data_IF_195446291691
#
_entry.id   IF_195446291691
#
_cell.length_a   1.000
_cell.length_b   1.000
_cell.length_c   1.000
_cell.angle_alpha   90.00
_cell.angle_beta   90.00
_cell.angle_gamma   90.00
#
_symmetry.space_group_name_H-M   'P 1'
#
loop_
_entity.id
_entity.type
_entity.pdbx_description
1 polymer ?
#
# COMPACT_ATOMS: atom_id res chain seq x y z
N UNK A 1 -17.55 20.56 -19.02
CA UNK A 1 -17.18 18.91 -19.88
C UNK A 1 -15.83 18.48 -19.67
N UNK A 2 -15.72 18.12 -18.64
CA UNK A 2 -14.39 16.72 -18.17
C UNK A 2 -14.30 15.92 -18.81
N UNK A 3 -13.86 16.00 -20.28
CA UNK A 3 -13.62 14.58 -21.03
C UNK A 3 -12.58 13.77 -21.52
N UNK A 4 -11.36 14.45 -20.36
CA UNK A 4 -10.56 13.84 -19.63
C UNK A 4 -10.21 13.44 -18.34
N UNK A 5 -9.52 12.16 -18.62
CA UNK A 5 -9.14 11.32 -17.43
C UNK A 5 -7.80 12.24 -16.92
N UNK A 6 -8.06 12.74 -15.45
CA UNK A 6 -6.52 13.53 -15.64
C UNK A 6 -5.76 12.77 -13.96
N UNK A 7 -4.62 12.38 -14.22
CA UNK A 7 -3.68 11.52 -13.50
C UNK A 7 -3.42 12.24 -11.82
N UNK A 8 -4.16 13.10 -11.82
CA UNK A 8 -4.02 14.17 -11.02
C UNK A 8 -4.52 15.35 -10.53
N UNK A 9 -4.98 15.53 -9.39
CA UNK A 9 -6.04 16.75 -8.92
C UNK A 9 -5.11 17.74 -8.25
N UNK A 10 -5.33 19.15 -8.69
CA UNK A 10 -4.81 20.12 -7.77
C UNK A 10 -5.91 19.83 -6.13
N UNK A 11 -4.84 20.26 -5.15
CA UNK A 11 -6.23 20.38 -3.87
C UNK A 11 -6.15 21.32 -3.09
N UNK A 12 -5.38 22.40 -4.18
CA UNK A 12 -5.89 23.99 -3.27
C UNK A 12 -4.87 24.48 -2.17
N UNK A 13 -4.06 24.32 -2.53
CA UNK A 13 -2.71 24.57 -1.62
C UNK A 13 -1.65 24.67 -2.58
N UNK A 14 -1.00 26.37 -2.36
CA UNK A 14 0.18 26.34 -3.38
C UNK A 14 0.86 27.67 -2.74
N UNK A 15 1.86 27.69 -3.25
CA UNK A 15 2.87 28.74 -2.97
C UNK A 15 2.89 29.62 -4.19
N UNK A 16 2.48 31.09 -4.47
CA UNK A 16 2.78 31.45 -5.22
C UNK A 16 3.86 32.77 -5.12
N UNK A 17 4.87 33.32 -5.69
CA UNK A 17 5.44 34.53 -6.07
C UNK A 17 4.85 35.36 -6.36
N UNK A 18 4.62 36.47 -5.84
CA UNK A 18 3.36 37.41 -5.96
C UNK A 18 3.81 38.31 -7.32
N UNK A 19 5.19 38.92 -7.33
CA UNK A 19 5.53 39.56 -8.44
C UNK A 19 5.37 38.98 -9.54
N UNK A 20 6.10 37.55 -9.87
CA UNK A 20 5.65 36.80 -10.94
C UNK A 20 3.97 36.91 -11.15
N UNK A 21 3.03 36.11 -10.17
CA UNK A 21 1.84 35.90 -10.71
C UNK A 21 1.16 36.63 -10.55
N UNK A 22 1.19 38.33 -10.46
CA UNK A 22 0.57 39.38 -10.70
C UNK A 22 0.78 39.57 -12.46
N UNK A 23 2.21 39.47 -12.92
CA UNK A 23 1.71 39.14 -14.35
C UNK A 23 0.82 38.70 -15.47
N UNK A 24 0.05 38.24 -14.90
CA UNK A 24 -1.06 37.47 -15.17
C UNK A 24 -2.11 37.52 -14.88
N UNK A 25 -2.39 38.44 -14.31
CA UNK A 25 -3.37 38.83 -14.60
C UNK A 25 -3.91 40.14 -15.16
N UNK A 26 -4.60 40.17 -16.26
CA UNK A 26 -4.97 40.98 -17.56
C UNK A 26 -5.97 41.76 -17.08
N UNK A 27 -6.91 41.36 -15.95
CA UNK A 27 -7.97 42.64 -15.94
C UNK A 27 -8.29 42.21 -14.11
N UNK A 28 -8.87 43.07 -13.20
CA UNK A 28 -9.38 42.65 -12.09
C UNK A 28 -10.46 41.40 -12.04
N UNK A 29 -11.35 41.34 -13.04
CA UNK A 29 -11.74 40.05 -12.84
C UNK A 29 -11.46 38.69 -13.63
N UNK A 30 -10.41 38.84 -13.87
CA UNK A 30 -9.53 37.51 -14.28
C UNK A 30 -9.85 36.36 -13.33
N UNK A 31 -9.81 35.16 -13.73
CA UNK A 31 -10.01 34.35 -12.33
C UNK A 31 -8.72 33.47 -12.15
N UNK A 32 -8.47 33.40 -11.31
CA UNK A 32 -7.20 32.66 -10.80
C UNK A 32 -6.78 31.33 -11.49
N UNK A 33 -7.91 30.69 -11.89
CA UNK A 33 -7.76 29.21 -13.02
C UNK A 33 -7.24 29.81 -13.75
N UNK A 34 -7.79 30.81 -14.82
CA UNK A 34 -6.98 31.54 -15.92
C UNK A 34 -5.65 31.95 -15.51
N UNK A 35 -5.00 32.64 -14.43
CA UNK A 35 -3.97 32.65 -14.49
C UNK A 35 -2.95 31.56 -14.50
N UNK A 36 -3.45 30.75 -13.20
CA UNK A 36 -2.46 29.16 -13.65
C UNK A 36 -2.55 28.42 -14.82
N UNK A 37 -3.80 28.36 -15.70
CA UNK A 37 -3.61 27.97 -17.05
C UNK A 37 -2.36 28.84 -17.90
N UNK A 38 -2.39 30.13 -17.96
CA UNK A 38 -1.38 31.23 -18.58
C UNK A 38 -0.14 30.49 -17.80
N UNK A 39 0.28 30.22 -16.82
CA UNK A 39 1.77 30.05 -15.97
C UNK A 39 1.82 28.62 -16.06
N UNK A 40 1.09 27.57 -16.38
CA UNK A 40 1.44 26.49 -16.98
C UNK A 40 1.88 26.26 -17.95
N UNK A 41 1.17 26.82 -18.99
CA UNK A 41 1.52 27.41 -21.24
C UNK A 41 2.93 27.44 -20.75
N UNK A 42 3.71 28.58 -20.12
CA UNK A 42 4.68 29.48 -19.72
C UNK A 42 5.94 28.40 -19.23
N UNK A 43 5.41 27.43 -18.25
CA UNK A 43 6.68 26.31 -17.58
C UNK A 43 6.25 27.03 -15.91
N UNK A 44 5.63 27.94 -15.49
CA UNK A 44 6.00 28.62 -15.29
C UNK A 44 5.44 28.00 -13.27
N UNK A 45 4.53 26.35 -13.34
CA UNK A 45 4.09 26.25 -12.55
C UNK A 45 5.19 24.66 -12.60
N UNK A 46 5.38 24.41 -10.86
CA UNK A 46 5.96 23.00 -10.55
C UNK A 46 4.69 21.98 -9.40
N UNK A 47 4.46 21.34 -9.22
CA UNK A 47 4.07 20.47 -8.61
C UNK A 47 4.31 19.65 -8.04
N UNK A 48 3.68 19.59 -6.97
CA UNK A 48 4.42 17.98 -5.95
C UNK A 48 3.06 17.31 -5.46
N UNK A 49 3.33 16.08 -5.80
CA UNK A 49 2.48 14.86 -6.06
C UNK A 49 2.63 14.26 -4.53
N UNK A 50 1.69 14.36 -4.06
CA UNK A 50 1.00 14.26 -2.55
C UNK A 50 0.07 12.48 -3.23
N UNK A 51 0.83 11.68 -2.35
CA UNK A 51 0.24 10.36 -2.70
C UNK A 51 -0.90 9.60 -1.63
N UNK A 52 -0.36 10.60 -0.38
CA UNK A 52 -1.44 9.97 0.41
C UNK A 52 -3.21 10.48 0.23
N UNK A 53 -4.26 9.74 1.42
CA UNK A 53 -5.17 9.94 1.27
C UNK A 53 -5.53 11.38 1.39
N UNK A 54 -5.89 11.75 0.20
CA UNK A 54 -7.13 13.62 0.43
C UNK A 54 -8.35 13.32 0.35
N UNK A 55 -8.89 14.03 1.45
CA UNK A 55 -10.36 13.51 2.20
C UNK A 55 -10.95 14.93 2.53
N UNK A 56 -12.28 15.05 1.74
CA UNK A 56 -12.70 16.94 1.93
C UNK A 56 -14.19 16.66 2.48
N UNK A 57 -14.54 17.51 2.99
CA UNK A 57 -15.78 17.39 3.81
C UNK A 57 -16.75 18.70 3.26
N UNK A 58 -16.46 18.51 2.11
CA UNK A 58 -17.10 19.65 1.40
C UNK A 58 -18.95 19.23 0.92
N UNK A 59 -19.22 18.47 0.63
CA UNK A 59 -20.52 17.73 0.57
C UNK A 59 -21.18 16.55 0.93
N UNK A 60 -22.30 15.82 1.58
CA UNK A 60 -22.84 14.86 2.87
C UNK A 60 -21.90 14.00 2.00
N UNK A 61 -21.82 13.57 0.60
CA UNK A 61 -21.00 12.27 0.46
C UNK A 61 -19.42 12.18 -0.01
N UNK A 62 -18.45 13.61 0.19
CA UNK A 62 -17.62 13.60 0.50
C UNK A 62 -16.73 13.65 2.38
N UNK A 63 -18.48 14.13 2.89
CA UNK A 63 -18.11 14.01 4.62
C UNK A 63 -17.98 12.61 4.86
N UNK A 64 -19.26 11.64 4.42
CA UNK A 64 -19.34 10.27 4.98
C UNK A 64 -18.15 9.55 4.26
N UNK A 65 -17.81 9.77 3.67
CA UNK A 65 -16.28 9.02 2.96
C UNK A 65 -14.88 9.07 3.96
N UNK A 66 -14.88 10.47 4.69
CA UNK A 66 -13.92 11.02 5.35
C UNK A 66 -14.47 10.03 6.66
N UNK A 67 -15.72 10.39 7.12
CA UNK A 67 -16.26 9.65 8.18
C UNK A 67 -15.88 8.33 8.68
N UNK A 68 -16.25 7.31 7.41
CA UNK A 68 -15.71 5.68 7.13
C UNK A 68 -14.13 5.98 7.38
N UNK A 69 -13.12 6.71 6.17
CA UNK A 69 -11.90 6.69 6.81
C UNK A 69 -11.54 6.66 7.72
N UNK A 70 -12.12 7.64 8.65
CA UNK A 70 -11.48 7.74 10.26
C UNK A 70 -12.07 6.80 11.49
N UNK A 71 -12.77 6.37 10.90
CA UNK A 71 -13.69 5.00 11.93
C UNK A 71 -12.29 4.21 11.89
N UNK A 72 -12.17 3.41 13.10
CA UNK A 72 -11.25 2.69 13.76
C UNK A 72 -11.45 1.33 12.81
N UNK A 73 -10.52 0.72 12.46
CA UNK A 73 -10.51 -0.75 11.37
C UNK A 73 -9.45 -1.56 11.93
N UNK A 74 -9.77 -2.85 12.20
CA UNK A 74 -8.61 -3.83 12.50
C UNK A 74 -8.13 -4.62 11.25
N UNK A 75 -7.34 -3.46 10.71
CA UNK A 75 -6.43 -4.32 9.37
C UNK A 75 -5.06 -4.16 9.39
N UNK A 76 -5.22 -5.30 8.82
CA UNK A 76 -2.93 -5.89 8.92
C UNK A 76 -3.01 -6.02 7.60
N UNK A 77 -2.31 -5.63 6.71
CA UNK A 77 -0.94 -5.41 5.53
C UNK A 77 0.09 -6.40 6.02
N UNK A 78 -0.03 -7.81 5.26
CA UNK A 78 0.36 -8.63 5.01
C UNK A 78 1.13 -9.26 3.86
N UNK A 79 2.61 -9.79 3.41
CA UNK A 79 3.12 -10.17 2.70
C UNK A 79 2.77 -11.46 2.10
N UNK A 80 2.99 -11.85 0.95
CA UNK A 80 2.65 -13.02 0.68
C UNK A 80 3.66 -14.44 0.62
N UNK A 81 4.82 -14.28 0.07
CA UNK A 81 5.68 -14.83 -0.04
C UNK A 81 7.18 -14.98 0.46
N UNK A 82 6.91 -15.88 1.79
CA UNK A 82 7.93 -15.67 2.92
C UNK A 82 6.90 -15.20 4.34
N UNK A 83 5.81 -14.96 4.17
CA UNK A 83 4.93 -14.76 5.55
C UNK A 83 4.04 -15.80 5.42
N UNK A 84 3.16 -15.77 4.69
CA UNK A 84 1.60 -17.01 4.09
C UNK A 84 2.35 -18.11 3.60
N UNK A 85 3.09 -18.29 2.70
CA UNK A 85 4.03 -19.37 1.92
C UNK A 85 5.56 -19.33 2.10
N UNK A 86 5.75 -20.22 2.26
CA UNK A 86 7.38 -20.47 2.03
C UNK A 86 7.66 -19.82 0.90
N UNK A 87 8.66 -18.89 0.71
CA UNK A 87 9.09 -18.47 -0.62
C UNK A 87 9.92 -19.68 -1.70
N UNK A 88 10.00 -19.46 -3.10
CA UNK A 88 10.38 -20.13 -3.95
C UNK A 88 12.13 -20.06 -3.88
N UNK A 89 12.48 -20.69 -4.39
CA UNK A 89 14.22 -20.27 -4.55
C UNK A 89 14.85 -19.01 -4.91
N UNK A 90 15.88 -19.02 -5.23
CA UNK A 90 16.23 -17.66 -5.49
C UNK A 90 15.98 -17.59 -7.24
N UNK A 91 15.21 -16.71 -7.68
CA UNK A 91 15.38 -16.69 -9.36
C UNK A 91 13.70 -17.54 -9.57
N UNK A 92 13.23 -18.15 -8.87
CA UNK A 92 11.89 -18.85 -9.25
C UNK A 92 11.07 -17.97 -8.26
N UNK A 93 9.47 -18.75 -8.75
CA UNK A 93 8.51 -18.36 -8.26
C UNK A 93 7.48 -19.37 -7.86
N UNK A 94 6.67 -18.96 -6.87
CA UNK A 94 5.66 -19.85 -6.98
C UNK A 94 4.66 -19.22 -8.30
N UNK A 95 4.32 -20.32 -8.62
CA UNK A 95 3.67 -20.19 -10.26
C UNK A 95 2.82 -20.88 -10.34
N UNK A 96 2.09 -22.14 -9.74
CA UNK A 96 1.12 -23.13 -10.10
C UNK A 96 0.81 -23.05 -7.98
N UNK A 97 -0.44 -23.64 -8.10
CA UNK A 97 -0.92 -23.87 -6.51
C UNK A 97 -0.24 -25.43 -5.65
N UNK A 98 0.21 -26.24 -6.28
CA UNK A 98 1.38 -27.16 -5.87
C UNK A 98 2.62 -26.88 -5.89
N UNK A 99 3.31 -25.77 -6.14
CA UNK A 99 4.18 -25.03 -5.47
C UNK A 99 3.85 -24.44 -3.71
N UNK A 100 2.53 -23.77 -4.05
CA UNK A 100 2.22 -23.28 -2.81
C UNK A 100 2.29 -24.04 -1.07
N UNK A 101 3.37 -23.83 -0.48
CA UNK A 101 3.95 -24.30 0.58
C UNK A 101 3.55 -23.46 1.87
N UNK A 102 2.31 -24.03 2.71
CA UNK A 102 1.77 -22.64 4.42
C UNK A 102 3.10 -22.48 4.63
N UNK A 103 2.79 -21.42 5.35
CA UNK A 103 3.72 -20.85 6.82
C UNK A 103 2.63 -21.86 7.65
N UNK A 104 2.79 -22.63 8.60
CA UNK A 104 1.62 -23.59 9.77
C UNK A 104 1.51 -22.29 10.76
N UNK A 105 2.54 -21.75 11.42
CA UNK A 105 2.58 -20.46 12.46
C UNK A 105 2.08 -19.57 12.06
N UNK A 106 2.18 -18.75 10.85
CA UNK A 106 1.33 -17.99 10.05
C UNK A 106 0.00 -17.84 10.13
N UNK A 107 -0.17 -18.93 9.54
CA UNK A 107 -2.17 -19.78 9.41
C UNK A 107 -2.55 -19.22 10.80
N UNK A 108 -1.51 -20.14 12.19
CA UNK A 108 -2.92 -20.17 12.97
C UNK A 108 -2.84 -18.60 13.88
N UNK A 109 -1.31 -17.97 13.71
CA UNK A 109 -1.47 -16.37 13.75
C UNK A 109 -2.44 -16.19 13.21
N UNK A 110 -3.08 -15.78 12.06
CA UNK A 110 -4.09 -15.31 11.60
C UNK A 110 -5.26 -15.40 12.20
N UNK A 111 -5.72 -17.05 12.40
CA UNK A 111 -6.85 -17.01 13.04
C UNK A 111 -7.05 -16.62 14.59
N UNK A 112 -5.65 -16.58 15.30
CA UNK A 112 -6.07 -15.86 16.46
C UNK A 112 -6.24 -14.30 16.30
N UNK A 113 -5.42 -13.69 15.37
CA UNK A 113 -5.62 -12.33 15.04
C UNK A 113 -7.50 -12.30 14.65
N UNK A 114 -7.63 -13.05 13.96
CA UNK A 114 -9.05 -12.74 13.14
C UNK A 114 -10.13 -13.21 14.20
N UNK A 115 -10.03 -14.12 15.30
CA UNK A 115 -11.21 -14.00 16.82
C UNK A 115 -11.15 -13.15 17.02
N UNK A 116 -10.38 -11.92 17.07
CA UNK A 116 -10.27 -10.78 17.66
C UNK A 116 -11.02 -9.46 16.61
N UNK A 117 -11.16 -9.91 15.27
CA UNK A 117 -11.64 -9.04 14.50
C UNK A 117 -11.04 -8.17 13.28
N UNK A 118 -9.38 -8.93 13.37
CA UNK A 118 -8.46 -8.31 12.46
C UNK A 118 -8.67 -9.01 10.95
N UNK A 119 -9.03 -7.90 10.34
CA UNK A 119 -9.05 -8.50 9.07
C UNK A 119 -7.67 -8.36 7.70
N UNK A 120 -7.14 -8.99 6.75
CA UNK A 120 -6.46 -8.91 6.11
C UNK A 120 -6.14 -8.53 4.52
N UNK A 121 -5.35 -7.65 4.44
CA UNK A 121 -5.24 -7.32 2.84
C UNK A 121 -3.51 -7.66 2.47
N UNK A 122 -3.46 -8.96 1.57
CA UNK A 122 -2.42 -9.15 1.14
C UNK A 122 -1.46 -7.93 -0.15
N UNK A 123 -0.20 -7.66 0.65
CA UNK A 123 0.52 -6.64 -0.27
C UNK A 123 2.13 -7.46 -0.98
N UNK A 124 1.90 -7.62 -1.94
CA UNK A 124 2.97 -8.97 -3.21
C UNK A 124 3.30 -8.33 -4.22
N UNK A 125 4.86 -8.25 -4.41
CA UNK A 125 6.07 -8.34 -5.37
C UNK A 125 6.01 -10.00 -6.29
N UNK A 126 4.63 -9.08 -7.41
CA UNK A 126 4.87 -10.78 -8.44
C UNK A 126 5.55 -10.49 -9.76
N UNK A 127 6.89 -9.98 -10.11
CA UNK A 127 7.47 -9.87 -11.20
C UNK A 127 7.86 -10.92 -12.04
N UNK A 128 7.09 -12.09 -11.44
CA UNK A 128 7.15 -13.74 -12.49
C UNK A 128 6.17 -12.94 -13.60
N UNK A 129 5.31 -12.60 -13.41
CA UNK A 129 4.39 -11.78 -14.57
C UNK A 129 4.99 -11.54 -15.58
N UNK A 130 5.88 -10.38 -15.65
CA UNK A 130 6.68 -9.33 -16.11
C UNK A 130 7.79 -10.41 -17.18
N UNK A 131 8.14 -11.06 -16.05
CA UNK A 131 9.35 -12.17 -16.81
C UNK A 131 8.72 -13.41 -17.52
N UNK A 132 7.57 -13.34 -17.77
CA UNK A 132 6.67 -14.43 -18.33
C UNK A 132 6.56 -15.89 -17.54
N UNK A 133 7.00 -15.86 -16.43
CA UNK A 133 7.08 -17.35 -15.72
C UNK A 133 5.83 -17.62 -14.70
N UNK A 134 4.97 -16.33 -14.47
CA UNK A 134 3.76 -17.15 -13.89
C UNK A 134 2.60 -16.08 -14.73
N UNK A 135 1.82 -16.92 -15.55
CA UNK A 135 0.58 -16.87 -16.19
C UNK A 135 -0.09 -15.84 -15.19
N UNK A 136 -0.92 -15.18 -15.42
CA UNK A 136 -1.39 -13.84 -14.65
C UNK A 136 -2.97 -15.07 -14.49
N UNK A 137 -3.11 -15.82 -14.80
CA UNK A 137 -4.77 -16.84 -14.47
C UNK A 137 -4.32 -17.85 -13.35
N UNK A 138 -3.11 -18.42 -13.28
CA UNK A 138 -2.75 -19.17 -12.42
C UNK A 138 -2.34 -18.44 -11.46
N UNK A 139 -1.71 -17.35 -11.39
CA UNK A 139 -1.67 -16.27 -10.02
C UNK A 139 -3.13 -15.83 -9.61
N UNK A 140 -3.59 -15.74 -10.10
CA UNK A 140 -5.32 -15.34 -10.03
C UNK A 140 -5.93 -16.70 -9.38
N UNK A 141 -5.37 -18.24 -9.81
CA UNK A 141 -6.22 -19.32 -9.43
C UNK A 141 -5.69 -19.61 -7.93
N UNK A 142 -3.99 -19.51 -7.15
CA UNK A 142 -3.43 -19.89 -6.43
C UNK A 142 -3.95 -18.24 -5.16
N UNK A 143 -4.52 -17.40 -5.82
CA UNK A 143 -4.67 -16.46 -4.94
C UNK A 143 -6.41 -16.94 -4.45
N UNK A 144 -7.12 -17.10 -5.43
CA UNK A 144 -8.55 -17.42 -5.05
C UNK A 144 -8.46 -19.21 -3.97
N UNK A 145 -7.60 -19.95 -4.09
CA UNK A 145 -7.52 -20.89 -3.66
C UNK A 145 -7.05 -20.82 -2.18
N UNK A 146 -6.04 -19.73 -1.93
CA UNK A 146 -5.45 -19.18 -0.46
C UNK A 146 -6.78 -18.84 -0.02
N UNK A 147 -7.31 -17.82 -0.53
CA UNK A 147 -8.67 -16.61 0.16
C UNK A 147 -9.89 -17.83 0.60
N UNK A 148 -10.44 -18.97 0.07
CA UNK A 148 -11.06 -20.24 -0.01
C UNK A 148 -10.70 -20.57 1.49
N UNK A 149 -9.19 -21.16 1.31
CA UNK A 149 -8.65 -21.87 2.59
C UNK A 149 -8.54 -20.84 3.77
N UNK A 150 -8.38 -19.80 4.20
CA UNK A 150 -8.33 -18.93 5.09
C UNK A 150 -9.77 -19.02 5.42
N UNK A 151 -10.66 -18.39 4.80
CA UNK A 151 -12.02 -18.39 4.71
C UNK A 151 -12.43 -19.35 5.58
N UNK A 152 -12.28 -20.76 5.17
CA UNK A 152 -12.84 -22.28 5.98
C UNK A 152 -12.40 -21.88 7.71
N UNK A 153 -11.37 -21.48 7.25
CA UNK A 153 -10.33 -21.47 9.10
C UNK A 153 -11.28 -19.84 9.58
N UNK A 154 -12.33 -19.17 8.94
CA UNK A 154 -12.92 -18.02 9.43
C UNK A 154 -11.61 -16.68 9.54
N UNK A 155 -10.35 -16.74 8.58
CA UNK A 155 -9.76 -15.60 8.17
C UNK A 155 -10.25 -14.95 7.13
N UNK A 156 -10.27 -13.30 7.35
CA UNK A 156 -10.95 -12.83 5.79
C UNK A 156 -9.76 -11.91 5.35
N UNK A 157 -9.34 -12.31 3.92
CA UNK A 157 -8.28 -11.61 3.43
C UNK A 157 -9.68 -10.59 2.25
N UNK A 158 -9.36 -9.37 2.38
CA UNK A 158 -10.34 -8.63 2.15
C UNK A 158 -9.97 -8.13 0.67
N UNK A 159 -8.36 -8.16 0.35
CA UNK A 159 -8.72 -8.36 -0.97
C UNK A 159 -6.57 -8.55 -1.05
N UNK A 160 -6.09 -8.76 -2.05
CA UNK A 160 -4.68 -9.20 -2.71
C UNK A 160 -4.02 -7.68 -3.58
N UNK A 161 -3.07 -7.01 -3.34
CA UNK A 161 -2.99 -6.00 -4.09
C UNK A 161 -1.55 -6.69 -4.51
N UNK A 162 -1.09 -6.76 -5.64
CA UNK A 162 0.44 -7.76 -6.40
C UNK A 162 0.97 -6.43 -7.16
N UNK A 163 2.16 -6.40 -7.31
CA UNK A 163 3.05 -5.51 -8.64
C UNK A 163 3.31 -6.48 -9.32
N UNK A 164 2.51 -6.44 -11.01
CA UNK A 164 3.74 -7.36 -11.65
C UNK A 164 4.62 -7.15 -12.43
N UNK A 165 5.09 -5.56 -12.47
CA UNK A 165 6.12 -5.22 -12.98
C UNK A 165 7.17 -5.43 -12.52
N UNK A 166 8.32 -5.28 -13.75
CA UNK A 166 9.95 -6.32 -13.30
C UNK A 166 10.54 -5.15 -12.74
N UNK A 167 11.63 -5.11 -11.88
CA UNK A 167 12.43 -3.96 -10.92
C UNK A 167 12.85 -3.10 -12.05
N UNK A 168 13.23 -3.09 -13.27
CA UNK A 168 13.58 -2.25 -13.95
C UNK A 168 12.51 -1.04 -14.69
N UNK A 169 10.64 -1.42 -14.79
CA UNK A 169 10.20 -0.66 -14.88
C UNK A 169 9.91 0.65 -14.29
N UNK A 170 10.68 0.60 -12.84
CA UNK A 170 10.24 2.09 -11.66
C UNK A 170 8.82 2.20 -11.51
N UNK A 171 8.21 1.34 -11.46
CA UNK A 171 6.96 1.89 -11.02
C UNK A 171 6.29 1.86 -9.44
N UNK A 172 5.74 2.96 -9.28
CA UNK A 172 5.23 3.54 -7.88
C UNK A 172 4.79 2.25 -7.14
N UNK A 173 4.25 1.19 -7.61
CA UNK A 173 3.46 -0.06 -6.55
C UNK A 173 4.54 -1.06 -6.57
N UNK A 174 5.70 -0.98 -6.50
CA UNK A 174 6.67 -2.27 -6.63
C UNK A 174 7.38 -1.91 -4.92
N UNK A 175 7.24 -2.56 -4.18
CA UNK A 175 7.85 -2.57 -2.57
C UNK A 175 9.55 -2.07 -2.99
N UNK A 176 10.37 -1.58 -2.55
CA UNK A 176 10.09 -0.58 -1.55
C UNK A 176 9.09 0.31 -1.77
N UNK A 177 8.69 0.75 -2.78
CA UNK A 177 7.45 1.96 -3.18
C UNK A 177 6.04 1.55 -2.71
N UNK A 178 5.42 2.69 -1.78
CA UNK A 178 4.54 2.69 -0.83
C UNK A 178 3.03 2.17 -1.87
N UNK A 179 3.03 2.06 -3.18
CA UNK A 179 1.84 2.52 -4.37
C UNK A 179 0.65 1.85 -4.13
N UNK A 180 1.27 0.54 -3.52
CA UNK A 180 0.25 -0.58 -3.15
C UNK A 180 -0.71 -0.26 -1.92
N UNK A 181 -0.15 -0.05 -1.03
CA UNK A 181 -0.24 -0.05 0.52
C UNK A 181 -1.18 1.39 0.31
N UNK A 182 -0.63 2.48 -0.74
CA UNK A 182 -1.82 3.71 -0.60
C UNK A 182 -3.10 3.43 -1.48
N UNK A 183 -3.02 2.45 -2.52
CA UNK A 183 -4.16 1.90 -3.52
C UNK A 183 -5.30 0.61 -2.38
N UNK A 184 -4.52 0.56 -1.28
CA UNK A 184 -5.22 -0.75 -0.63
C UNK A 184 -5.89 0.44 0.39
N UNK A 185 -5.41 1.50 0.81
CA UNK A 185 -6.24 2.42 1.84
C UNK A 185 -7.15 2.80 1.22
N UNK A 186 -6.72 3.60 0.11
CA UNK A 186 -7.74 4.12 -0.73
C UNK A 186 -8.88 3.68 -0.85
N UNK A 187 -8.69 2.50 -1.29
CA UNK A 187 -9.80 0.95 -1.77
C UNK A 187 -10.74 1.10 -0.43
N UNK A 188 -10.23 0.55 0.75
CA UNK A 188 -10.70 0.61 1.44
C UNK A 188 -10.77 1.11 2.84
N UNK A 189 -10.56 2.27 2.72
CA UNK A 189 -11.00 3.71 3.70
C UNK A 189 -10.45 3.50 5.00
N UNK A 190 -9.06 2.84 4.91
CA UNK A 190 -8.18 3.10 6.54
C UNK A 190 -7.00 3.57 6.74
N UNK A 191 -6.97 4.02 7.28
CA UNK A 191 -5.73 4.56 7.95
C UNK A 191 -4.46 3.95 8.60
N UNK A 192 -3.55 4.10 7.21
CA UNK A 192 -2.09 3.76 7.33
C UNK A 192 -1.24 4.37 8.63
N UNK A 193 -1.43 5.12 8.80
CA UNK A 193 -0.51 5.10 10.49
C UNK A 193 -1.48 4.55 12.16
N UNK A 194 -2.65 3.73 11.28
CA UNK A 194 -3.45 3.45 12.31
C UNK A 194 -3.42 1.63 11.88
N UNK A 195 -2.11 0.73 10.97
CA UNK A 195 -2.23 -0.25 10.42
C UNK A 195 -0.73 -0.63 10.57
N UNK A 196 -0.82 -2.29 10.64
CA UNK A 196 0.66 -2.53 10.59
C UNK A 196 0.79 -3.10 9.43
N UNK A 197 1.76 -3.33 8.69
CA UNK A 197 2.62 -3.85 7.58
C UNK A 197 3.48 -5.11 8.39
N UNK A 198 3.13 -6.56 7.77
CA UNK A 198 3.69 -7.75 8.28
C UNK A 198 4.43 -8.31 7.15
N UNK A 199 5.65 -8.30 7.50
CA UNK A 199 6.80 -8.53 5.95
C UNK A 199 8.10 -9.46 6.45
N UNK A 200 8.50 -10.36 5.75
CA UNK A 200 9.99 -10.88 5.78
C UNK A 200 11.52 -10.32 5.03
N UNK A 201 11.04 -9.01 4.54
CA UNK A 201 12.00 -8.26 3.64
C UNK A 201 12.46 -7.09 4.01
N UNK A 202 13.25 -6.87 4.06
CA UNK A 202 13.59 -5.11 4.17
C UNK A 202 12.92 -4.23 3.28
N UNK A 203 12.31 -4.76 2.09
CA UNK A 203 11.43 -3.84 1.42
C UNK A 203 10.22 -3.55 1.77
N UNK A 204 9.40 -4.68 2.71
CA UNK A 204 8.40 -4.43 3.48
C UNK A 204 8.52 -3.00 4.62
N UNK A 205 9.23 -2.90 5.06
CA UNK A 205 9.92 -2.30 6.19
C UNK A 205 9.74 -0.42 5.56
N UNK A 206 10.23 -0.29 4.55
CA UNK A 206 10.88 0.47 3.64
C UNK A 206 9.51 1.40 2.98
N UNK A 207 8.58 0.30 2.59
CA UNK A 207 7.57 0.28 1.56
C UNK A 207 6.51 0.73 2.92
N UNK A 208 6.38 0.61 4.21
CA UNK A 208 5.20 0.82 5.37
C UNK A 208 5.98 2.20 5.49
N UNK A 209 7.29 2.64 6.02
CA UNK A 209 7.67 3.69 6.68
C UNK A 209 7.20 5.26 5.65
N UNK A 210 7.66 4.51 3.98
CA UNK A 210 7.29 5.77 2.84
C UNK A 210 5.91 5.67 2.90
N UNK A 211 5.09 4.95 3.41
CA UNK A 211 3.36 4.74 3.29
C UNK A 211 2.50 5.36 4.86
N UNK A 212 3.71 6.12 5.83
CA UNK A 212 3.03 6.27 7.32
C UNK A 212 2.55 5.41 7.84
N UNK A 213 2.94 3.96 7.60
CA UNK A 213 2.13 2.88 8.34
C UNK A 213 3.29 2.25 9.35
N UNK A 214 3.22 1.78 10.27
CA UNK A 214 4.44 0.77 11.18
C UNK A 214 4.47 -1.08 10.47
N UNK A 215 5.43 -1.13 10.58
CA UNK A 215 5.55 -2.51 10.09
C UNK A 215 6.02 -3.62 11.26
N UNK A 216 6.38 -5.12 10.85
CA UNK A 216 6.81 -5.75 11.89
C UNK A 216 7.34 -6.65 11.12
N UNK A 217 8.84 -6.91 11.32
CA UNK A 217 9.37 -8.04 10.18
C UNK A 217 9.59 -9.13 10.91
N UNK A 218 9.44 -10.07 9.96
CA UNK A 218 9.35 -11.65 10.42
C UNK A 218 10.39 -12.19 9.83
N UNK A 219 11.79 -12.51 10.92
CA UNK A 219 12.90 -13.35 10.44
C UNK A 219 14.02 -12.51 11.12
N UNK A 220 15.50 -13.16 10.93
CA UNK A 220 16.97 -12.59 11.56
C UNK A 220 17.05 -11.13 11.68
N UNK A 221 16.94 -10.08 13.01
CA UNK A 221 17.26 -9.36 13.08
C UNK A 221 17.89 -8.80 12.39
N UNK A 222 19.50 -9.62 12.08
CA UNK A 222 20.56 -9.26 11.17
C UNK A 222 20.43 -8.30 9.61
N UNK A 223 19.49 -8.87 9.44
CA UNK A 223 18.77 -8.18 8.19
C UNK A 223 18.54 -6.82 8.01
N UNK A 224 17.78 -6.33 9.66
CA UNK A 224 18.12 -5.11 9.40
C UNK A 224 18.93 -4.09 9.68
N UNK A 225 20.05 -4.64 9.97
CA UNK A 225 21.42 -3.57 10.17
C UNK A 225 21.53 -2.65 9.19
N UNK A 226 20.83 -2.67 7.64
CA UNK A 226 21.28 -1.98 6.26
C UNK A 226 19.94 -0.58 6.28
N UNK A 227 18.86 -0.62 7.16
CA UNK A 227 17.86 0.29 7.38
C UNK A 227 18.31 1.28 7.95
N UNK A 228 17.77 2.35 7.83
CA UNK A 228 17.94 4.10 8.50
C UNK A 228 17.13 3.49 9.65
N UNK A 229 17.04 4.64 10.56
CA UNK A 229 16.58 4.71 11.73
C UNK A 229 14.35 4.35 11.88
N UNK A 230 14.44 5.15 10.73
CA UNK A 230 13.08 5.67 10.35
C UNK A 230 12.69 4.54 9.69
N UNK A 231 12.64 3.49 8.60
CA UNK A 231 12.79 2.09 8.14
C UNK A 231 13.05 1.24 9.10
N UNK A 232 13.53 1.09 10.33
CA UNK A 232 13.23 -0.07 11.19
C UNK A 232 11.55 0.05 11.53
N UNK A 233 11.27 -1.57 11.69
CA UNK A 233 10.28 -1.95 11.80
C UNK A 233 9.96 -1.38 13.26
N UNK A 234 8.86 -1.92 14.09
CA UNK A 234 8.30 -1.87 15.98
C UNK A 234 9.06 -2.63 16.18
N UNK A 235 9.05 -3.71 16.18
CA UNK A 235 9.96 -5.16 16.37
C UNK A 235 10.25 -5.71 15.23
N UNK A 236 10.88 -6.64 15.27
CA UNK A 236 10.85 -8.11 14.75
C UNK A 236 10.76 -9.60 15.49
N UNK A 237 10.24 -10.70 14.85
CA UNK A 237 9.94 -12.01 15.51
C UNK A 237 10.26 -12.72 14.46
N UNK A 238 10.73 -13.61 15.33
CA UNK A 238 10.83 -15.40 14.25
C UNK A 238 10.01 -15.70 13.78
N UNK A 239 8.18 -15.53 13.83
CA UNK A 239 7.64 -15.96 13.16
C UNK A 239 6.03 -15.23 13.98
N UNK A 240 5.20 -15.15 12.95
CA UNK A 240 3.75 -14.40 13.35
C UNK A 240 3.36 -14.62 14.50
N UNK A 241 3.28 -16.08 14.62
CA UNK A 241 2.79 -16.38 15.82
C UNK A 241 3.20 -15.86 17.08
N UNK A 242 4.73 -16.24 17.40
CA UNK A 242 5.20 -14.90 18.43
C UNK A 242 5.05 -13.86 18.40
N UNK A 243 4.35 -13.17 17.50
CA UNK A 243 3.94 -12.08 17.48
C UNK A 243 2.19 -11.54 17.52
N UNK A 244 1.51 -12.49 18.10
CA UNK A 244 -0.04 -12.39 18.19
C UNK A 244 0.24 -11.48 19.55
N UNK A 245 0.90 -11.94 20.69
CA UNK A 245 0.20 -10.85 21.70
C UNK A 245 0.73 -9.56 21.95
N UNK A 246 2.02 -9.28 21.14
CA UNK A 246 2.09 -7.90 21.30
C UNK A 246 1.25 -7.33 20.17
N UNK A 247 0.59 -8.07 19.15
CA UNK A 247 0.06 -7.08 17.81
C UNK A 247 -1.24 -6.98 18.73
N UNK A 248 -2.07 -7.60 19.49
CA UNK A 248 -3.03 -7.43 20.56
C UNK A 248 -3.19 -6.40 21.46
N UNK A 249 -2.28 -6.25 21.99
CA UNK A 249 -1.49 -5.35 22.67
C UNK A 249 -1.20 -3.62 22.42
N UNK A 250 -1.31 -3.83 20.80
CA UNK A 250 -0.73 -2.44 20.49
C UNK A 250 -2.13 -1.93 19.81
#
# INVERSE_FOLDING_TARGET
NRSFELDFVEIGYMFVEKEKTLKYFETPECSFSSVLRKMAEHQQISGYVQYDAYHSISDPERWKKTEDYLKPKKIILIDRDGVINRKAKRGEYISHWEDFEWIPDTCEAMKQLAQDGYQFIVISNQAGIARGMIEPSELEQIHRKMQKRFQEDGVIIRDIFICPHHWEEDCFCRKPKPGMLHQASKKHLFRLDKTLFIGDDTRDCQAAERAGCASIFLGDSSALEKLSNEEQPVFSSPSLLDSVDKILRH
#
